data_IF_118353866130
#
_entry.id   IF_118353866130
#
_cell.length_a   1.000
_cell.length_b   1.000
_cell.length_c   1.000
_cell.angle_alpha   90.00
_cell.angle_beta   90.00
_cell.angle_gamma   90.00
#
_symmetry.space_group_name_H-M   'P 1'
#
loop_
_entity.id
_entity.type
_entity.pdbx_description
1 polymer ?
#
# COMPACT_ATOMS: atom_id res chain seq x y z
N UNK A 1 -18.23 -0.44 27.38
CA UNK A 1 -16.75 0.15 27.03
C UNK A 1 -16.11 -1.29 27.14
N UNK A 2 -14.58 -1.30 26.39
CA UNK A 2 -13.95 -2.00 25.78
C UNK A 2 -12.47 -1.71 26.63
N UNK A 3 -12.37 -2.55 27.47
CA UNK A 3 -10.63 -2.61 27.86
C UNK A 3 -10.09 -3.43 27.27
N UNK A 4 -9.26 -2.87 26.43
CA UNK A 4 -8.02 -3.45 25.57
C UNK A 4 -6.91 -3.70 26.71
N UNK A 5 -5.81 -4.65 26.33
CA UNK A 5 -4.69 -5.17 27.20
C UNK A 5 -3.98 -4.51 25.96
N UNK A 6 -4.11 -4.13 24.67
CA UNK A 6 -3.03 -3.59 23.88
C UNK A 6 -3.95 -2.92 22.81
N UNK A 7 -2.82 -1.69 22.40
CA UNK A 7 -3.22 -0.72 21.80
C UNK A 7 -2.03 -0.78 20.31
N UNK A 8 -2.62 -0.55 19.31
CA UNK A 8 -1.65 -0.93 18.14
C UNK A 8 -2.01 0.00 17.27
N UNK A 9 -0.85 1.34 16.78
CA UNK A 9 -0.95 2.45 16.17
C UNK A 9 -0.09 1.87 14.96
N UNK A 10 -0.93 1.66 13.48
CA UNK A 10 -0.62 1.62 12.27
C UNK A 10 -0.75 2.86 11.17
N UNK A 11 1.29 3.72 11.50
CA UNK A 11 0.58 4.62 10.79
C UNK A 11 1.96 5.74 10.65
N UNK A 12 2.20 6.45 9.95
CA UNK A 12 3.63 7.44 9.65
C UNK A 12 3.84 8.03 11.27
N UNK A 13 2.97 9.10 11.21
CA UNK A 13 2.50 9.72 12.72
C UNK A 13 1.58 9.27 14.03
N UNK A 14 1.84 9.49 14.91
CA UNK A 14 0.99 9.65 15.77
C UNK A 14 0.30 10.85 15.94
N UNK A 15 -0.85 11.11 16.03
CA UNK A 15 -2.12 11.61 16.10
C UNK A 15 -1.65 12.54 17.78
N UNK A 16 -1.89 13.54 17.64
CA UNK A 16 -1.35 14.03 19.70
C UNK A 16 -2.62 13.76 20.48
N UNK A 17 -3.95 13.76 19.98
CA UNK A 17 -4.94 13.60 20.36
C UNK A 17 -5.12 12.37 20.57
N UNK A 18 -4.39 11.04 20.07
CA UNK A 18 -4.49 9.88 20.46
C UNK A 18 -3.84 9.47 21.39
N UNK A 19 -2.15 10.28 21.39
CA UNK A 19 -1.38 10.50 22.50
C UNK A 19 -1.30 10.69 23.55
N UNK A 20 -2.37 11.66 23.95
CA UNK A 20 -2.84 12.08 25.33
C UNK A 20 -4.06 11.20 25.53
N UNK A 21 -4.46 10.04 25.04
CA UNK A 21 -6.03 9.08 25.38
C UNK A 21 -5.01 8.24 25.50
N UNK A 22 -3.91 7.68 25.54
CA UNK A 22 -2.95 6.67 25.81
C UNK A 22 -2.45 6.89 27.22
N UNK A 23 -1.55 8.13 26.74
CA UNK A 23 -0.32 8.37 27.94
C UNK A 23 -1.15 8.23 29.73
N UNK A 24 -0.09 7.60 30.21
CA UNK A 24 -0.51 7.31 31.69
C UNK A 24 -1.07 5.91 31.57
N UNK A 25 -1.50 5.19 30.69
CA UNK A 25 -2.86 3.67 30.62
C UNK A 25 -1.13 2.73 30.85
N UNK A 26 -0.91 2.61 31.86
CA UNK A 26 0.62 1.79 32.06
C UNK A 26 0.36 0.12 31.66
N UNK A 27 -1.30 0.31 32.12
CA UNK A 27 -2.00 -1.51 31.79
C UNK A 27 -2.29 -1.32 30.04
N UNK A 28 -2.07 -0.58 29.44
CA UNK A 28 -1.98 -1.21 28.11
C UNK A 28 -0.72 -1.41 28.01
N UNK A 29 -0.28 -3.04 27.04
CA UNK A 29 0.58 -2.53 25.84
C UNK A 29 0.38 -1.93 24.64
N UNK A 30 1.47 -0.95 24.43
CA UNK A 30 1.57 0.09 22.77
C UNK A 30 2.42 -0.44 22.34
N UNK A 31 1.93 -0.46 21.21
CA UNK A 31 3.00 -1.11 19.50
C UNK A 31 2.65 0.12 18.48
N UNK A 32 3.41 0.73 18.06
CA UNK A 32 3.59 1.43 16.74
C UNK A 32 4.31 0.49 15.65
N UNK A 33 3.23 0.74 14.89
CA UNK A 33 4.08 -0.21 13.65
C UNK A 33 4.31 1.20 12.56
N UNK A 34 5.38 1.26 12.62
CA UNK A 34 6.08 2.43 11.60
C UNK A 34 5.73 2.45 10.74
N UNK A 35 5.33 2.91 10.04
CA UNK A 35 5.68 2.70 8.46
C UNK A 35 6.16 3.88 7.91
N UNK A 36 7.21 3.79 6.89
CA UNK A 36 7.31 5.03 6.11
C UNK A 36 8.35 5.46 5.65
N UNK A 37 8.62 5.54 4.35
CA UNK A 37 9.48 6.40 3.76
C UNK A 37 9.65 7.88 3.88
N UNK A 38 10.48 8.27 4.78
CA UNK A 38 10.19 9.96 4.96
C UNK A 38 11.14 10.92 3.65
N UNK A 39 10.58 12.13 3.08
CA UNK A 39 11.19 12.50 2.40
C UNK A 39 12.54 12.84 2.99
N UNK A 40 13.40 13.02 1.61
CA UNK A 40 14.92 14.23 2.14
C UNK A 40 14.35 14.80 2.83
N UNK A 41 15.11 15.53 3.60
CA UNK A 41 14.41 16.81 4.22
C UNK A 41 13.18 16.85 5.59
N UNK A 42 12.05 15.76 4.97
CA UNK A 42 11.12 15.98 6.47
C UNK A 42 11.55 16.31 7.95
N UNK A 43 10.56 16.64 8.60
CA UNK A 43 11.33 17.03 9.96
C UNK A 43 11.14 15.62 10.86
N UNK A 44 12.22 15.34 11.96
CA UNK A 44 12.00 14.36 12.26
C UNK A 44 10.58 13.73 13.03
N UNK A 45 10.38 12.86 13.38
CA UNK A 45 9.45 12.80 14.12
C UNK A 45 9.30 13.00 15.60
N UNK A 46 8.33 13.77 16.10
CA UNK A 46 8.50 14.44 17.01
C UNK A 46 8.99 12.87 18.42
N UNK A 47 10.56 13.37 19.27
CA UNK A 47 10.47 12.52 19.79
C UNK A 47 9.92 11.93 21.30
N UNK A 48 9.00 13.27 21.45
CA UNK A 48 7.83 13.21 22.42
C UNK A 48 7.15 11.76 21.64
N UNK A 49 6.82 11.46 20.72
CA UNK A 49 5.64 10.40 20.26
C UNK A 49 6.36 9.30 20.52
N UNK A 50 7.74 8.69 20.65
CA UNK A 50 8.11 7.63 21.06
C UNK A 50 8.29 7.13 22.18
N UNK A 51 8.36 7.84 23.15
CA UNK A 51 8.23 8.25 24.38
C UNK A 51 6.85 6.92 25.08
N UNK A 52 5.75 7.46 24.24
CA UNK A 52 4.65 6.57 24.41
C UNK A 52 4.44 5.38 24.13
N UNK A 53 4.90 4.60 23.47
CA UNK A 53 5.10 3.57 23.09
C UNK A 53 5.84 2.07 23.39
N UNK A 54 5.77 1.45 23.76
CA UNK A 54 6.65 0.14 24.21
C UNK A 54 7.55 -0.80 23.08
N UNK A 55 6.90 -1.37 22.28
CA UNK A 55 7.07 -1.50 20.95
C UNK A 55 7.38 -0.32 19.83
N UNK A 56 8.13 -0.38 19.11
CA UNK A 56 8.02 -0.01 17.33
C UNK A 56 8.41 -1.09 16.77
N UNK A 57 7.60 -1.15 15.92
CA UNK A 57 7.96 -1.79 14.68
C UNK A 57 8.02 -1.04 13.29
N UNK A 58 9.10 -1.50 12.80
CA UNK A 58 9.88 -0.78 11.59
C UNK A 58 9.49 -1.76 10.84
N UNK A 59 8.41 -1.80 9.61
CA UNK A 59 8.89 -2.76 8.21
C UNK A 59 10.23 -2.03 7.65
N UNK A 60 10.81 -2.71 6.88
CA UNK A 60 11.47 -2.06 5.97
C UNK A 60 10.98 -1.71 4.82
N UNK A 61 12.11 -0.19 4.13
CA UNK A 61 11.49 -0.04 2.73
C UNK A 61 12.56 -0.63 1.65
N UNK A 62 12.55 -0.79 0.99
CA UNK A 62 13.43 -1.54 -0.15
C UNK A 62 14.52 -0.01 -0.55
N UNK A 63 14.00 1.29 -0.07
CA UNK A 63 14.19 2.23 -0.44
C UNK A 63 15.24 2.95 0.65
N UNK A 64 14.84 2.41 2.11
CA UNK A 64 16.02 2.74 3.51
C UNK A 64 17.71 2.95 3.14
N UNK A 65 17.84 4.20 2.96
CA UNK A 65 19.33 4.19 3.17
C UNK A 65 19.56 3.47 5.25
N UNK A 66 21.02 2.78 5.40
CA UNK A 66 21.26 2.79 6.65
C UNK A 66 20.83 3.81 7.62
N UNK A 67 20.04 3.86 8.50
CA UNK A 67 19.66 4.58 9.94
C UNK A 67 20.86 4.89 10.45
N UNK A 68 21.32 6.38 10.84
CA UNK A 68 22.20 6.65 11.68
C UNK A 68 21.81 7.48 12.85
N UNK A 69 20.41 6.12 13.37
CA UNK A 69 20.00 6.97 14.78
C UNK A 69 20.73 6.27 15.82
N UNK A 70 21.19 7.03 16.57
CA UNK A 70 22.33 7.14 17.47
C UNK A 70 21.70 7.67 19.32
N UNK A 71 20.38 7.77 19.06
CA UNK A 71 19.38 8.00 19.87
C UNK A 71 19.47 7.06 20.84
N UNK A 72 19.60 7.30 22.48
CA UNK A 72 18.48 5.81 23.56
C UNK A 72 17.10 6.29 23.27
N UNK A 73 16.33 5.19 22.71
CA UNK A 73 15.66 5.10 22.60
C UNK A 73 14.76 3.35 23.68
N UNK A 74 13.88 4.57 24.37
CA UNK A 74 13.14 3.34 25.65
C UNK A 74 12.39 2.60 24.82
N UNK A 75 11.90 2.68 24.25
CA UNK A 75 10.91 1.23 23.49
C UNK A 75 11.80 -0.12 22.58
N UNK A 76 11.35 -1.00 22.87
CA UNK A 76 11.93 -1.91 21.64
C UNK A 76 11.50 -1.73 20.56
N UNK A 77 12.75 -1.82 19.29
CA UNK A 77 12.74 -1.67 18.08
C UNK A 77 12.73 -2.77 17.31
N UNK A 78 11.93 -3.09 16.83
CA UNK A 78 11.98 -4.35 15.56
C UNK A 78 12.03 -4.17 14.27
N UNK A 79 12.86 -4.54 13.45
CA UNK A 79 13.10 -4.53 12.02
C UNK A 79 12.20 -5.69 11.52
N UNK A 80 11.45 -5.39 10.45
CA UNK A 80 10.79 -6.65 9.70
C UNK A 80 10.76 -6.32 8.40
N UNK A 81 10.63 -7.21 7.97
CA UNK A 81 10.44 -7.55 6.34
C UNK A 81 8.86 -6.83 5.94
N UNK A 82 8.21 -6.12 4.55
CA UNK A 82 7.85 -5.24 4.13
C UNK A 82 6.01 -5.94 4.31
N UNK A 83 5.56 -5.81 5.48
CA UNK A 83 3.80 -6.15 5.39
C UNK A 83 2.92 -6.12 4.55
N UNK A 84 2.83 -7.02 3.84
CA UNK A 84 2.17 -7.33 2.42
C UNK A 84 0.65 -8.19 3.08
N UNK A 85 -0.29 -8.09 2.09
CA UNK A 85 -1.52 -8.87 2.77
C UNK A 85 -1.43 -9.85 2.31
N UNK A 86 -1.08 -10.93 0.83
CA UNK A 86 -1.25 -11.79 0.57
C UNK A 86 -0.18 -12.50 0.67
N UNK A 87 0.05 -13.82 0.94
CA UNK A 87 0.90 -14.74 0.29
C UNK A 87 0.77 -15.50 -0.90
N UNK A 88 1.99 -16.05 -0.67
CA UNK A 88 2.18 -16.94 -2.61
C UNK A 88 1.08 -18.28 -2.50
N UNK A 89 0.31 -18.40 -1.46
CA UNK A 89 -0.52 -19.28 -1.69
C UNK A 89 -1.87 -18.51 -1.86
N UNK A 90 -1.85 -17.18 -1.90
CA UNK A 90 -3.26 -16.62 -1.91
C UNK A 90 -3.74 -16.04 -3.41
N UNK A 91 -2.74 -16.81 -4.04
CA UNK A 91 -2.58 -15.98 -5.46
C UNK A 91 -3.06 -16.68 -6.08
N UNK A 92 -3.81 -16.27 -7.36
CA UNK A 92 -4.72 -16.74 -8.51
C UNK A 92 -4.12 -17.29 -9.49
N UNK A 93 -4.18 -17.65 -9.87
CA UNK A 93 -3.21 -18.56 -11.39
C UNK A 93 -3.10 -17.21 -12.41
N UNK A 94 -2.16 -17.19 -13.24
CA UNK A 94 -2.53 -16.16 -14.35
C UNK A 94 -3.84 -16.07 -15.73
N UNK A 95 -4.06 -17.63 -15.36
CA UNK A 95 -5.18 -18.27 -16.38
C UNK A 95 -6.54 -18.05 -15.83
N UNK A 96 -6.43 -17.70 -14.32
CA UNK A 96 -7.75 -17.40 -13.67
C UNK A 96 -8.43 -15.91 -14.00
N UNK A 97 -7.50 -14.73 -13.86
CA UNK A 97 -8.34 -13.26 -14.26
C UNK A 97 -8.22 -13.25 -15.62
N UNK A 98 -7.14 -13.59 -16.64
CA UNK A 98 -7.23 -13.52 -18.09
C UNK A 98 -8.65 -14.09 -18.46
N UNK A 99 -9.09 -15.16 -18.23
CA UNK A 99 -10.04 -15.72 -18.58
C UNK A 99 -11.52 -15.20 -18.37
N UNK A 100 -11.60 -14.96 -16.85
CA UNK A 100 -12.71 -14.10 -16.45
C UNK A 100 -13.11 -12.68 -17.33
N UNK A 101 -11.55 -12.05 -17.36
CA UNK A 101 -11.88 -10.70 -18.34
C UNK A 101 -11.67 -10.49 -19.50
N UNK A 102 -11.63 -12.28 -20.11
CA UNK A 102 -11.84 -11.84 -21.65
C UNK A 102 -10.35 -11.49 -22.36
N UNK A 103 -9.21 -11.91 -21.24
CA UNK A 103 -7.70 -11.51 -22.23
C UNK A 103 -7.08 -12.88 -22.42
N UNK A 104 -7.03 -12.41 -23.94
CA UNK A 104 -5.78 -13.53 -24.07
C UNK A 104 -4.57 -13.91 -23.87
N UNK A 105 -4.03 -15.03 -23.71
CA UNK A 105 -2.90 -15.41 -22.72
C UNK A 105 -1.93 -15.04 -23.44
N UNK A 106 -1.46 -15.01 -24.48
CA UNK A 106 -0.53 -14.05 -25.18
C UNK A 106 0.04 -12.84 -25.17
N UNK A 107 -1.65 -12.12 -25.02
CA UNK A 107 -1.63 -10.38 -24.77
C UNK A 107 -0.52 -9.74 -23.66
N UNK A 108 0.13 -8.60 -23.72
CA UNK A 108 0.68 -8.32 -22.63
C UNK A 108 -0.19 -7.22 -21.90
N UNK A 109 -0.29 -7.55 -20.34
CA UNK A 109 -1.26 -6.71 -19.67
C UNK A 109 -0.56 -6.17 -18.60
N UNK A 110 -0.96 -4.74 -18.78
CA UNK A 110 -0.83 -3.58 -17.38
C UNK A 110 -1.91 -3.44 -16.43
N UNK A 111 -1.56 -3.60 -15.44
CA UNK A 111 -2.32 -3.36 -14.30
C UNK A 111 -1.75 -1.69 -14.17
N UNK A 112 -2.94 -1.43 -13.66
CA UNK A 112 -2.78 0.61 -13.59
C UNK A 112 -3.74 0.80 -12.64
N UNK A 113 -3.46 1.71 -11.00
CA UNK A 113 -3.55 1.71 -9.92
C UNK A 113 -2.81 3.27 -9.48
N UNK A 114 -3.62 4.27 -9.80
CA UNK A 114 -3.36 5.68 -9.39
C UNK A 114 -3.62 6.49 -7.96
N UNK A 115 -3.79 5.52 -7.17
CA UNK A 115 -4.58 5.66 -5.45
C UNK A 115 -6.11 5.97 -5.47
N UNK A 116 -6.63 6.14 -4.49
CA UNK A 116 -8.26 5.99 -3.92
C UNK A 116 -8.61 7.08 -4.65
N UNK A 117 -7.97 8.04 -5.15
CA UNK A 117 -9.04 9.14 -5.76
C UNK A 117 -9.51 10.65 -4.66
N UNK A 118 -9.56 10.72 -3.88
CA UNK A 118 -9.72 11.33 -2.42
C UNK A 118 -9.04 12.54 -2.68
N UNK A 119 -7.92 12.79 -3.06
CA UNK A 119 -7.57 13.59 -2.70
C UNK A 119 -7.10 14.29 -4.11
N UNK A 120 -7.11 13.73 -5.18
CA UNK A 120 -6.30 14.43 -6.29
C UNK A 120 -7.37 13.70 -7.45
N UNK A 121 -7.36 14.27 -8.45
CA UNK A 121 -8.16 13.92 -9.80
C UNK A 121 -7.49 12.90 -10.43
N UNK A 122 -7.44 11.15 -9.91
CA UNK A 122 -6.72 10.49 -10.52
C UNK A 122 -7.67 10.10 -11.96
N UNK A 123 -8.33 10.18 -12.25
CA UNK A 123 -9.57 9.56 -13.14
C UNK A 123 -8.83 10.42 -14.51
N UNK A 124 -8.37 11.97 -14.46
CA UNK A 124 -7.71 11.73 -15.81
C UNK A 124 -6.64 11.82 -16.10
N UNK A 125 -5.56 11.36 -14.90
CA UNK A 125 -4.53 10.54 -14.66
C UNK A 125 -4.69 9.26 -15.32
N UNK A 126 -5.37 8.09 -14.92
CA UNK A 126 -5.73 7.22 -15.00
C UNK A 126 -6.58 7.36 -16.82
N UNK A 127 -7.31 8.22 -17.07
CA UNK A 127 -7.85 8.22 -18.70
C UNK A 127 -6.30 8.61 -19.36
N UNK A 128 -5.73 9.80 -19.11
CA UNK A 128 -4.35 9.68 -20.00
C UNK A 128 -3.74 8.20 -20.10
N UNK A 129 -3.00 7.90 -18.99
CA UNK A 129 -2.02 6.26 -18.97
C UNK A 129 -3.05 5.63 -20.05
N UNK A 130 -4.58 5.61 -19.78
CA UNK A 130 -5.15 4.24 -20.69
C UNK A 130 -4.78 4.83 -22.11
N UNK A 131 -4.93 5.63 -22.37
CA UNK A 131 -5.08 6.93 -23.85
C UNK A 131 -3.74 6.41 -24.47
N UNK A 132 -2.63 6.30 -23.26
CA UNK A 132 -1.47 6.01 -24.12
C UNK A 132 -0.68 4.36 -24.54
N UNK A 133 -1.64 3.63 -23.24
CA UNK A 133 -1.51 2.24 -23.22
C UNK A 133 -2.13 1.61 -24.66
N UNK A 134 -3.18 2.43 -25.27
CA UNK A 134 -4.39 2.16 -26.22
C UNK A 134 -3.41 2.11 -27.21
N UNK A 135 -1.98 2.84 -27.46
CA UNK A 135 -1.73 2.79 -28.58
C UNK A 135 -0.62 1.79 -29.03
N UNK A 136 -0.52 0.89 -28.21
CA UNK A 136 -0.08 -0.38 -28.56
C UNK A 136 -1.20 -1.35 -28.91
N UNK A 137 -0.95 -2.46 -29.93
CA UNK A 137 -2.39 -3.09 -30.01
C UNK A 137 -2.37 -4.30 -29.31
N UNK A 138 -1.28 -5.23 -28.66
CA UNK A 138 -1.19 -6.37 -27.89
C UNK A 138 -1.18 -5.98 -26.51
N UNK A 139 -1.29 -4.56 -26.17
CA UNK A 139 -1.45 -3.93 -24.82
C UNK A 139 -3.02 -4.50 -24.54
N UNK A 140 -3.26 -5.06 -23.31
CA UNK A 140 -4.77 -4.79 -22.04
C UNK A 140 -4.08 -4.16 -21.15
N UNK A 141 -5.66 -3.29 -20.90
CA UNK A 141 -5.21 -2.68 -19.50
C UNK A 141 -6.14 -2.83 -18.27
N UNK A 142 -5.81 -3.28 -17.47
CA UNK A 142 -6.76 -3.62 -16.16
C UNK A 142 -6.31 -2.36 -14.94
N UNK A 143 -7.28 -1.59 -15.03
CA UNK A 143 -7.47 -0.58 -14.57
C UNK A 143 -8.07 -0.77 -13.03
N UNK A 144 -7.62 -0.74 -11.79
CA UNK A 144 -7.76 -1.75 -10.45
C UNK A 144 -8.26 -0.65 -9.44
N UNK A 145 -10.07 -0.61 -9.54
CA UNK A 145 -10.73 0.32 -9.20
C UNK A 145 -10.64 0.14 -7.40
N UNK A 146 -10.27 0.97 -6.76
CA UNK A 146 -10.41 1.83 -5.19
C UNK A 146 -11.72 1.04 -4.53
N UNK A 147 -11.91 0.63 -3.52
CA UNK A 147 -13.16 0.14 -2.27
C UNK A 147 -13.52 1.74 -2.13
N UNK A 148 -12.60 2.55 -1.71
CA UNK A 148 -13.24 3.92 -1.11
C UNK A 148 -13.66 4.63 -1.88
N UNK A 149 -12.96 4.76 -3.31
CA UNK A 149 -13.20 5.53 -4.65
C UNK A 149 -14.55 5.90 -5.17
N UNK A 150 -14.38 6.95 -6.12
CA UNK A 150 -15.48 6.73 -7.24
C UNK A 150 -15.76 5.70 -8.20
N UNK A 151 -16.48 5.28 -8.55
CA UNK A 151 -17.05 4.80 -9.68
C UNK A 151 -15.90 4.98 -11.16
N UNK A 152 -15.30 4.13 -11.49
CA UNK A 152 -14.34 4.96 -13.24
C UNK A 152 -15.20 4.63 -14.06
N UNK A 153 -15.43 5.98 -14.40
CA UNK A 153 -16.22 5.46 -16.00
C UNK A 153 -14.93 6.04 -17.36
N UNK A 154 -14.34 4.56 -17.26
CA UNK A 154 -13.24 4.39 -18.26
C UNK A 154 -13.69 3.04 -19.05
N UNK A 155 -13.61 3.17 -19.94
CA UNK A 155 -14.23 2.45 -20.83
C UNK A 155 -13.12 1.92 -22.37
N UNK A 156 -13.25 1.04 -23.25
CA UNK A 156 -12.52 0.78 -23.94
C UNK A 156 -12.04 -0.50 -24.99
N UNK A 157 -11.86 -0.72 -26.03
CA UNK A 157 -11.51 -2.55 -26.55
C UNK A 157 -11.14 -3.10 -25.44
N UNK A 158 -9.37 -2.78 -25.38
CA UNK A 158 -8.72 -3.82 -24.68
C UNK A 158 -8.58 -2.85 -23.17
N UNK A 159 -9.31 -2.16 -22.40
CA UNK A 159 -9.51 -1.67 -21.07
C UNK A 159 -10.94 -2.62 -20.13
N UNK A 160 -10.06 -3.04 -19.15
CA UNK A 160 -10.99 -4.19 -18.12
C UNK A 160 -10.96 -3.14 -16.53
N UNK A 161 -11.93 -3.08 -16.17
CA UNK A 161 -11.61 -2.67 -14.83
C UNK A 161 -11.94 -3.83 -13.66
N UNK A 162 -11.35 -3.95 -12.73
CA UNK A 162 -11.03 -4.39 -11.52
C UNK A 162 -11.30 -3.91 -10.46
N UNK A 163 -12.31 -4.76 -9.73
CA UNK A 163 -13.30 -4.12 -8.55
C UNK A 163 -13.12 -5.49 -7.89
N UNK A 164 -12.22 -6.22 -7.79
CA UNK A 164 -12.30 -7.77 -6.92
C UNK A 164 -10.74 -6.96 -5.42
N UNK A 165 -11.03 -7.25 -4.19
CA UNK A 165 -10.27 -6.93 -3.26
C UNK A 165 -9.91 -8.33 -2.48
N UNK A 166 -8.80 -8.40 -2.26
CA UNK A 166 -7.81 -7.42 -2.39
C UNK A 166 -7.23 -7.72 -4.12
N UNK A 167 -6.78 -6.54 -4.44
CA UNK A 167 -6.33 -7.22 -6.27
C UNK A 167 -4.88 -7.38 -6.54
N UNK A 168 -4.16 -7.70 -5.23
CA UNK A 168 -3.12 -8.24 -4.72
C UNK A 168 -2.28 -9.83 -5.62
N UNK A 169 -4.06 -10.01 -5.31
CA UNK A 169 -4.23 -12.09 -5.38
C UNK A 169 -3.99 -12.11 -7.01
N UNK A 170 -4.47 -11.55 -7.92
CA UNK A 170 -3.92 -11.61 -9.25
C UNK A 170 -2.97 -11.16 -10.19
N UNK A 171 -1.99 -10.60 -8.95
CA UNK A 171 -0.93 -10.11 -9.72
C UNK A 171 0.27 -10.86 -10.66
N UNK A 172 0.19 -12.51 -10.67
CA UNK A 172 0.73 -13.27 -11.50
C UNK A 172 -0.34 -13.04 -13.07
N UNK A 173 -1.28 -12.35 -13.29
CA UNK A 173 -2.30 -11.80 -14.08
C UNK A 173 -1.72 -10.70 -15.05
N UNK A 174 -0.52 -10.26 -14.15
CA UNK A 174 -0.43 -9.36 -15.16
C UNK A 174 1.63 -9.04 -15.49
N UNK A 175 2.11 -8.14 -16.18
CA UNK A 175 3.54 -8.39 -16.88
C UNK A 175 3.91 -7.12 -16.29
N UNK A 176 3.41 -5.98 -16.49
CA UNK A 176 3.92 -4.99 -15.23
C UNK A 176 3.24 -4.06 -14.97
N UNK A 177 3.08 -2.63 -13.84
CA UNK A 177 2.55 -1.91 -13.74
C UNK A 177 2.64 -0.63 -13.49
N UNK A 178 2.01 0.16 -13.53
CA UNK A 178 1.40 1.25 -13.17
C UNK A 178 0.93 1.96 -12.15
N UNK A 179 1.39 2.49 -11.03
CA UNK A 179 1.20 2.74 -9.70
C UNK A 179 1.71 3.96 -8.65
N UNK A 180 0.83 4.35 -8.01
CA UNK A 180 1.05 5.87 -7.41
C UNK A 180 2.29 5.86 -6.27
N UNK A 181 2.61 4.37 -6.20
CA UNK A 181 4.20 4.33 -5.26
C UNK A 181 3.69 4.10 -3.54
N UNK A 182 2.36 4.03 -3.68
CA UNK A 182 1.98 3.68 -1.99
C UNK A 182 2.68 2.53 -1.73
N UNK A 183 3.22 2.47 -0.41
CA UNK A 183 3.75 1.53 0.46
C UNK A 183 3.05 -0.28 0.18
N UNK A 184 1.99 -0.40 0.12
CA UNK A 184 1.26 -1.54 0.62
C UNK A 184 1.66 -2.31 -1.18
N UNK A 185 0.76 -1.16 -2.55
CA UNK A 185 1.22 -1.46 -3.30
C UNK A 185 2.27 -2.09 -3.98
N UNK A 186 3.36 -1.21 -3.72
CA UNK A 186 4.82 -1.29 -4.41
C UNK A 186 5.37 -2.59 -3.67
N UNK A 187 5.07 -2.78 -2.66
CA UNK A 187 5.35 -4.15 -2.19
C UNK A 187 5.45 -5.15 -2.34
N UNK A 188 3.89 -4.92 -2.73
CA UNK A 188 2.94 -6.40 -3.45
C UNK A 188 3.41 -6.37 -4.90
N UNK A 189 2.88 -5.23 -5.53
CA UNK A 189 4.00 -5.37 -6.96
C UNK A 189 5.19 -6.12 -7.04
N UNK A 190 5.76 -5.49 -6.32
CA UNK A 190 7.59 -6.08 -6.09
C UNK A 190 7.76 -7.77 -5.72
N UNK A 191 7.09 -7.76 -4.37
CA UNK A 191 6.86 -9.92 -4.14
C UNK A 191 6.41 -10.49 -5.18
N UNK A 192 5.05 -10.20 -5.97
CA UNK A 192 4.54 -11.35 -7.21
C UNK A 192 4.62 -10.64 -8.51
#
# INVERSE_FOLDING_TARGET
>A
IHNPSLFVYDGTYPYRGMLNTIKGRDEIGKIWVRRGTFRKGATRIPMDSIEHFDVIITPRDSLEEAKDDTQEIKAQVFDCEPIIYASEDDLNSRQHLRSRLGIPMDALVCYVQLGAGNINDIESDISITVSELAKYEDVYTVVGESMLGQSLEISGPRVRILKDYPNSVYFRSFDFAIIAGGYNSYHEVIRF
#
